data_IF_555795983871
#
_entry.id   IF_555795983871
#
_cell.length_a   1.000
_cell.length_b   1.000
_cell.length_c   1.000
_cell.angle_alpha   90.00
_cell.angle_beta   90.00
_cell.angle_gamma   90.00
#
_symmetry.space_group_name_H-M   'P 1'
#
loop_
_entity.id
_entity.type
_entity.pdbx_description
1 polymer ?
#
# COMPACT_ATOMS: atom_id res chain seq x y z
N UNK A 1 -53.33 -28.57 31.07
CA UNK A 1 -54.21 -27.76 30.36
C UNK A 1 -53.91 -27.05 29.40
N UNK A 2 -55.17 -27.12 27.98
CA UNK A 2 -56.13 -27.90 27.87
C UNK A 2 -55.49 -28.68 26.77
N UNK A 3 -56.54 -29.30 26.51
CA UNK A 3 -57.51 -29.55 25.27
C UNK A 3 -56.92 -29.41 23.37
N UNK A 4 -56.79 -30.18 22.82
CA UNK A 4 -57.91 -30.81 21.62
C UNK A 4 -57.61 -31.68 20.50
N UNK A 5 -57.65 -32.20 20.44
CA UNK A 5 -58.03 -33.71 19.29
C UNK A 5 -57.78 -33.59 17.18
N UNK A 6 -57.52 -34.50 17.50
CA UNK A 6 -57.31 -35.18 16.04
C UNK A 6 -58.59 -35.32 15.25
N UNK A 7 -58.52 -35.99 14.01
CA UNK A 7 -57.64 -36.56 12.89
C UNK A 7 -57.95 -36.19 11.82
N UNK A 8 -57.66 -37.29 10.26
CA UNK A 8 -58.52 -38.09 9.81
C UNK A 8 -57.31 -38.23 9.17
N UNK A 9 -56.96 -39.35 9.09
CA UNK A 9 -56.73 -40.75 8.18
C UNK A 9 -57.55 -41.22 6.84
N UNK A 10 -57.23 -41.02 5.88
CA UNK A 10 -57.71 -42.53 5.42
C UNK A 10 -57.12 -42.73 3.71
N UNK A 11 -56.42 -44.13 3.95
CA UNK A 11 -56.69 -44.91 3.06
C UNK A 11 -55.46 -45.44 2.10
N UNK A 12 -54.27 -46.06 2.11
CA UNK A 12 -54.36 -47.08 1.40
C UNK A 12 -54.96 -48.28 0.62
N UNK A 13 -54.90 -48.74 -0.60
CA UNK A 13 -53.60 -49.19 -0.98
C UNK A 13 -53.07 -50.01 -2.12
N UNK A 14 -51.83 -50.67 -2.03
CA UNK A 14 -51.65 -51.48 -3.43
C UNK A 14 -51.37 -51.56 -4.85
N UNK A 15 -50.00 -51.47 -5.71
CA UNK A 15 -49.60 -52.82 -5.53
C UNK A 15 -48.13 -52.80 -6.08
N UNK A 16 -47.09 -53.28 -5.59
CA UNK A 16 -46.19 -54.36 -6.31
C UNK A 16 -45.81 -53.80 -7.71
N UNK A 17 -44.03 -54.08 -8.18
CA UNK A 17 -43.23 -54.53 -8.33
C UNK A 17 -41.91 -54.33 -8.60
N UNK A 18 -41.28 -54.47 -7.88
CA UNK A 18 -39.54 -54.58 -8.66
C UNK A 18 -39.42 -54.96 -9.99
N UNK A 19 -39.09 -54.71 -11.09
CA UNK A 19 -37.74 -55.37 -11.21
C UNK A 19 -36.65 -54.66 -11.64
N UNK A 20 -35.22 -54.85 -11.06
CA UNK A 20 -33.78 -54.41 -11.60
C UNK A 20 -33.72 -53.66 -12.74
N UNK A 21 -33.23 -52.76 -13.38
CA UNK A 21 -32.48 -52.32 -15.00
C UNK A 21 -31.58 -51.31 -14.98
N UNK A 22 -30.37 -51.74 -14.84
CA UNK A 22 -29.15 -50.61 -15.14
C UNK A 22 -29.36 -49.68 -16.08
N UNK A 23 -28.21 -48.57 -15.60
CA UNK A 23 -28.05 -47.72 -17.05
C UNK A 23 -28.17 -46.03 -16.88
N UNK A 24 -27.73 -45.35 -16.69
CA UNK A 24 -27.17 -44.28 -17.72
C UNK A 24 -27.92 -42.68 -17.57
N UNK A 25 -27.29 -41.81 -16.21
CA UNK A 25 -26.90 -40.96 -16.84
C UNK A 25 -25.71 -39.72 -15.44
N UNK A 26 -24.91 -40.32 -15.64
CA UNK A 26 -23.63 -39.41 -15.14
C UNK A 26 -22.59 -39.23 -15.80
N UNK A 27 -22.98 -38.12 -16.38
CA UNK A 27 -22.15 -36.79 -17.50
C UNK A 27 -22.38 -36.00 -18.08
N UNK A 28 -22.71 -34.63 -17.35
CA UNK A 28 -22.98 -33.32 -18.06
C UNK A 28 -22.34 -32.67 -16.64
N UNK A 29 -22.80 -33.09 -15.94
CA UNK A 29 -22.94 -31.77 -14.61
C UNK A 29 -21.04 -31.51 -14.41
N UNK A 30 -20.28 -32.26 -14.03
CA UNK A 30 -19.01 -32.23 -13.89
C UNK A 30 -18.24 -31.38 -14.61
N UNK A 31 -18.78 -31.44 -16.64
CA UNK A 31 -17.64 -30.74 -17.21
C UNK A 31 -17.87 -29.65 -17.67
N UNK A 32 -19.30 -29.42 -17.12
CA UNK A 32 -19.91 -27.60 -17.31
C UNK A 32 -18.65 -27.17 -16.01
N UNK A 33 -19.01 -28.20 -14.68
CA UNK A 33 -18.66 -27.04 -13.07
C UNK A 33 -17.35 -26.90 -13.62
N UNK A 34 -15.81 -28.29 -13.83
CA UNK A 34 -15.09 -28.00 -14.26
C UNK A 34 -14.19 -26.78 -14.92
N UNK A 35 -15.09 -26.81 -16.38
CA UNK A 35 -15.25 -25.67 -17.21
C UNK A 35 -15.11 -24.60 -16.68
N UNK A 36 -16.30 -23.97 -15.81
CA UNK A 36 -16.38 -23.20 -15.09
C UNK A 36 -15.39 -22.56 -14.08
N UNK A 37 -14.87 -23.87 -13.66
CA UNK A 37 -13.92 -23.26 -12.33
C UNK A 37 -12.72 -23.04 -13.06
N UNK A 38 -12.04 -23.61 -13.80
CA UNK A 38 -11.12 -23.39 -15.07
C UNK A 38 -10.96 -22.14 -15.57
N UNK A 39 -12.19 -21.61 -16.05
CA UNK A 39 -11.97 -20.24 -16.54
C UNK A 39 -12.28 -19.47 -15.56
N UNK A 40 -12.70 -19.78 -14.44
CA UNK A 40 -12.79 -18.69 -13.03
C UNK A 40 -11.17 -18.63 -12.57
N UNK A 41 -10.29 -19.73 -12.33
CA UNK A 41 -9.18 -19.84 -11.96
C UNK A 41 -8.09 -19.18 -13.25
N UNK A 42 -8.81 -18.91 -14.33
CA UNK A 42 -7.68 -18.37 -15.50
C UNK A 42 -8.04 -17.21 -15.26
N UNK A 43 -9.31 -16.46 -15.20
CA UNK A 43 -9.45 -15.43 -14.68
C UNK A 43 -9.09 -14.63 -13.79
N UNK A 44 -9.19 -15.21 -12.66
CA UNK A 44 -8.45 -15.02 -11.56
C UNK A 44 -7.08 -15.04 -11.55
N UNK A 45 -6.21 -15.78 -12.47
CA UNK A 45 -4.93 -15.61 -12.45
C UNK A 45 -4.60 -14.97 -13.73
N UNK A 46 -5.06 -14.24 -14.30
CA UNK A 46 -5.30 -12.64 -15.55
C UNK A 46 -5.19 -12.05 -14.65
N UNK A 47 -6.36 -11.74 -14.06
CA UNK A 47 -6.53 -10.28 -12.88
C UNK A 47 -5.63 -10.65 -11.64
N UNK A 48 -4.87 -11.15 -11.19
CA UNK A 48 -3.81 -11.21 -9.97
C UNK A 48 -2.61 -10.94 -10.57
N UNK A 49 -2.47 -11.06 -11.84
CA UNK A 49 -0.86 -10.28 -12.26
C UNK A 49 -0.66 -9.14 -12.31
N UNK A 50 0.58 -8.50 -11.47
CA UNK A 50 0.62 -7.22 -11.48
C UNK A 50 0.80 -6.34 -13.19
N UNK A 51 0.26 -5.70 -13.48
CA UNK A 51 0.84 -4.62 -14.37
C UNK A 51 1.97 -4.16 -14.68
N UNK A 52 3.08 -4.97 -15.37
CA UNK A 52 4.31 -4.90 -15.89
C UNK A 52 4.68 -3.37 -16.73
N UNK A 53 3.08 -2.51 -17.02
CA UNK A 53 3.31 -1.43 -17.93
C UNK A 53 3.45 -0.34 -17.34
N UNK A 54 4.55 -0.12 -16.22
CA UNK A 54 5.11 1.20 -15.83
C UNK A 54 5.46 2.50 -16.99
N UNK A 55 4.92 3.49 -16.43
CA UNK A 55 5.57 4.69 -17.67
C UNK A 55 7.34 4.86 -17.71
N UNK A 56 7.90 5.29 -18.42
CA UNK A 56 9.14 5.75 -18.80
C UNK A 56 9.35 6.59 -17.91
N UNK A 57 9.98 7.10 -16.94
CA UNK A 57 10.22 8.36 -16.25
C UNK A 57 11.56 8.28 -15.57
N UNK A 58 12.28 9.41 -15.58
CA UNK A 58 13.90 9.47 -15.54
C UNK A 58 13.83 9.72 -13.49
N UNK A 59 14.54 8.74 -13.72
CA UNK A 59 15.39 9.40 -11.76
C UNK A 59 15.13 10.34 -10.96
N UNK A 60 15.08 11.55 -11.51
CA UNK A 60 15.36 13.02 -11.18
C UNK A 60 13.70 13.28 -10.78
N UNK A 61 12.80 13.26 -12.14
CA UNK A 61 11.30 13.11 -11.88
C UNK A 61 10.68 12.10 -10.80
N UNK A 62 11.03 10.92 -10.36
CA UNK A 62 10.45 10.15 -9.83
C UNK A 62 10.79 10.66 -8.08
N UNK A 63 12.10 10.89 -8.10
CA UNK A 63 12.82 11.38 -6.60
C UNK A 63 11.87 12.71 -6.16
N UNK A 64 11.94 13.86 -7.59
CA UNK A 64 10.99 15.24 -7.52
C UNK A 64 10.07 14.85 -6.58
N UNK A 65 9.17 13.66 -7.54
CA UNK A 65 7.61 13.75 -6.77
C UNK A 65 7.54 13.00 -5.42
N UNK A 66 8.23 11.91 -5.43
CA UNK A 66 8.55 11.24 -3.48
C UNK A 66 9.20 12.77 -2.69
N UNK A 67 10.15 13.77 -3.12
CA UNK A 67 10.34 14.84 -1.99
C UNK A 67 9.12 15.46 -1.61
N UNK A 68 8.22 15.76 -3.00
CA UNK A 68 7.33 17.05 -3.21
C UNK A 68 6.35 16.37 -1.89
N UNK A 69 5.94 15.12 -2.11
CA UNK A 69 4.99 14.35 -0.97
C UNK A 69 5.29 14.30 0.04
N UNK A 70 6.91 14.39 0.56
CA UNK A 70 7.10 14.45 1.87
C UNK A 70 7.02 15.82 2.54
N UNK A 71 7.44 17.00 1.37
CA UNK A 71 7.57 18.46 1.33
C UNK A 71 5.95 18.59 2.36
N UNK A 72 4.62 18.00 1.06
CA UNK A 72 3.64 18.40 1.88
C UNK A 72 3.45 18.33 3.26
N UNK A 73 3.81 16.85 3.03
CA UNK A 73 3.21 16.23 4.58
C UNK A 73 4.06 16.87 5.90
N UNK A 74 5.64 17.54 5.56
CA UNK A 74 6.10 18.31 6.55
C UNK A 74 5.67 19.73 6.76
N UNK A 75 5.18 20.32 5.63
CA UNK A 75 4.57 21.57 5.55
C UNK A 75 3.36 21.22 6.34
N UNK A 76 2.15 20.61 6.58
CA UNK A 76 0.89 20.36 7.57
C UNK A 76 1.73 19.52 9.03
N UNK A 77 2.43 18.87 9.19
CA UNK A 77 2.99 18.65 10.60
C UNK A 77 3.66 19.75 11.19
N UNK A 78 3.66 20.62 10.27
CA UNK A 78 4.33 22.20 10.42
C UNK A 78 5.20 22.47 11.36
N UNK A 79 6.08 21.19 11.95
CA UNK A 79 7.89 21.78 12.25
C UNK A 79 8.39 22.64 11.44
N UNK A 80 9.21 22.87 11.85
CA UNK A 80 10.19 24.54 11.40
C UNK A 80 11.36 24.83 11.55
N UNK A 81 12.09 23.44 11.66
CA UNK A 81 13.63 23.07 11.26
C UNK A 81 13.86 22.64 10.13
N UNK A 82 15.05 22.81 9.38
CA UNK A 82 15.46 22.82 7.98
C UNK A 82 15.95 21.23 8.35
N UNK A 83 16.32 20.53 7.41
CA UNK A 83 17.05 18.99 7.69
C UNK A 83 17.59 18.76 5.98
N UNK A 84 19.03 18.79 6.41
CA UNK A 84 19.94 18.69 5.47
C UNK A 84 20.39 17.42 4.97
N UNK A 85 20.30 17.55 3.42
CA UNK A 85 20.33 16.12 2.94
C UNK A 85 21.93 14.90 3.68
N UNK A 86 21.70 13.88 3.68
CA UNK A 86 22.32 13.11 4.16
C UNK A 86 21.83 12.47 5.56
N UNK A 87 22.64 11.49 6.08
CA UNK A 87 22.28 11.15 7.56
C UNK A 87 23.88 11.25 8.47
N UNK A 88 23.72 11.49 9.49
CA UNK A 88 25.09 11.68 10.40
C UNK A 88 24.84 10.02 11.22
N UNK A 89 23.61 9.74 11.66
CA UNK A 89 24.07 8.24 12.22
C UNK A 89 21.74 7.92 12.24
N UNK A 90 21.91 6.91 11.92
CA UNK A 90 20.79 6.20 11.71
C UNK A 90 20.01 6.18 12.91
N UNK A 91 18.37 6.46 13.04
CA UNK A 91 17.59 5.97 13.86
C UNK A 91 17.86 7.30 15.29
N UNK A 92 19.12 8.19 15.31
CA UNK A 92 19.50 8.75 16.29
C UNK A 92 19.69 10.26 16.26
N UNK A 93 20.14 10.76 14.58
CA UNK A 93 20.17 12.21 14.05
C UNK A 93 19.04 12.82 13.26
N UNK A 94 19.45 13.88 12.55
CA UNK A 94 17.93 14.10 11.12
C UNK A 94 18.73 12.69 10.48
N UNK A 95 17.84 13.03 9.12
CA UNK A 95 18.31 11.84 8.26
C UNK A 95 17.39 13.07 7.16
N UNK A 96 18.07 12.67 5.75
CA UNK A 96 17.62 13.34 4.81
C UNK A 96 17.61 12.61 3.75
N UNK A 97 17.26 11.86 2.97
CA UNK A 97 17.41 10.79 2.06
C UNK A 97 16.57 10.24 0.77
N UNK A 98 17.34 9.84 -0.44
CA UNK A 98 16.68 9.42 -1.39
C UNK A 98 16.98 7.80 -1.07
N UNK A 99 16.23 6.59 -1.52
CA UNK A 99 16.37 5.57 -1.98
C UNK A 99 15.81 4.75 -3.55
N UNK A 100 16.23 4.27 -3.75
CA UNK A 100 15.10 3.22 -5.38
C UNK A 100 15.27 1.52 -4.30
N UNK A 101 14.67 1.33 -4.99
CA UNK A 101 13.98 0.06 -4.89
C UNK A 101 13.32 -0.92 -6.17
N UNK A 102 13.49 -2.04 -6.05
CA UNK A 102 13.09 -2.76 -7.08
C UNK A 102 11.57 -3.09 -7.47
N UNK A 103 11.07 -2.90 -8.86
CA UNK A 103 9.57 -3.47 -8.66
C UNK A 103 9.27 -4.82 -9.39
N UNK A 104 8.30 -5.15 -9.55
CA UNK A 104 8.22 -7.07 -9.23
C UNK A 104 7.05 -6.98 -10.45
N UNK A 105 6.66 -8.27 -11.01
CA UNK A 105 5.57 -8.53 -11.83
C UNK A 105 4.51 -8.98 -11.18
N UNK A 106 4.34 -9.24 -9.92
CA UNK A 106 3.15 -9.56 -8.95
C UNK A 106 3.00 -11.37 -9.22
N UNK A 107 3.49 -11.98 -9.86
CA UNK A 107 3.92 -13.48 -9.80
C UNK A 107 2.32 -13.85 -10.38
N UNK A 108 2.25 -15.54 -10.80
CA UNK A 108 1.35 -16.34 -10.38
C UNK A 108 0.70 -16.23 -9.00
N UNK A 109 -0.57 -15.76 -8.91
CA UNK A 109 -0.93 -15.62 -7.34
C UNK A 109 -0.15 -14.71 -6.21
N UNK A 110 1.12 -14.32 -6.51
CA UNK A 110 2.14 -13.93 -5.88
C UNK A 110 2.99 -14.46 -5.28
N UNK A 111 3.36 -16.20 -5.59
CA UNK A 111 4.34 -16.98 -5.52
C UNK A 111 5.01 -16.88 -6.01
N UNK A 112 5.55 -16.27 -7.09
CA UNK A 112 7.15 -16.50 -7.96
C UNK A 112 7.06 -14.90 -8.42
N UNK A 113 7.31 -14.14 -8.02
CA UNK A 113 7.55 -12.63 -8.09
C UNK A 113 8.63 -12.47 -8.67
N UNK A 114 8.89 -11.80 -9.80
CA UNK A 114 10.54 -11.02 -10.21
C UNK A 114 10.35 -9.96 -10.39
N UNK A 115 11.71 -9.51 -10.52
CA UNK A 115 11.89 -8.40 -10.44
C UNK A 115 12.11 -8.08 -11.79
N UNK A 116 11.26 -7.11 -12.53
CA UNK A 116 11.37 -6.53 -13.44
C UNK A 116 12.39 -5.18 -14.08
N UNK A 117 13.14 -6.03 -15.00
CA UNK A 117 14.68 -5.45 -15.45
C UNK A 117 14.05 -4.12 -16.07
N UNK A 118 14.93 -2.87 -15.37
CA UNK A 118 14.71 -1.59 -15.70
C UNK A 118 13.66 -0.72 -15.27
N UNK A 119 12.55 -1.48 -14.43
CA UNK A 119 11.54 -0.65 -13.83
C UNK A 119 12.36 -0.54 -12.00
N UNK A 120 12.08 0.54 -11.66
CA UNK A 120 12.83 0.84 -10.19
C UNK A 120 11.40 1.81 -9.68
N UNK A 121 11.74 1.74 -8.15
CA UNK A 121 10.78 3.16 -7.38
C UNK A 121 11.63 3.92 -6.37
N UNK A 122 11.28 4.95 -7.03
CA UNK A 122 11.84 6.05 -5.60
C UNK A 122 11.20 6.48 -4.23
N UNK A 123 12.07 6.56 -3.24
CA UNK A 123 11.62 6.78 -2.21
C UNK A 123 12.69 7.93 -1.52
N UNK A 124 11.61 9.27 -0.61
CA UNK A 124 12.19 9.68 -0.07
C UNK A 124 12.15 9.73 1.84
N UNK A 125 12.96 9.67 2.39
CA UNK A 125 12.55 8.93 4.06
C UNK A 125 13.92 10.36 4.63
N UNK A 126 12.51 10.75 5.97
CA UNK A 126 13.64 12.14 6.59
C UNK A 126 13.10 11.55 8.13
N UNK A 127 14.12 12.43 8.95
CA UNK A 127 13.77 12.24 10.38
C UNK A 127 14.24 13.30 11.33
N UNK A 128 13.29 13.71 11.90
CA UNK A 128 13.93 14.55 13.12
C UNK A 128 13.76 14.06 14.82
N UNK A 129 15.51 14.60 15.04
CA UNK A 129 15.78 14.25 16.49
C UNK A 129 15.13 15.44 17.17
N UNK A 130 14.69 15.11 18.51
CA UNK A 130 14.16 15.92 19.53
C UNK A 130 12.74 16.52 19.55
N UNK A 131 11.81 16.21 18.73
CA UNK A 131 10.27 16.23 18.66
C UNK A 131 9.73 15.98 19.97
N UNK A 132 9.09 16.87 20.50
CA UNK A 132 8.66 16.66 21.56
C UNK A 132 6.96 16.09 21.22
N UNK A 133 6.24 15.45 22.08
CA UNK A 133 4.85 15.25 22.02
C UNK A 133 3.44 16.14 21.62
N UNK A 134 4.26 16.84 22.44
CA UNK A 134 3.18 18.51 21.65
C UNK A 134 3.28 19.32 20.89
N UNK A 135 4.21 18.75 19.87
CA UNK A 135 4.18 18.69 18.76
C UNK A 135 4.15 17.88 17.58
N UNK A 136 4.22 16.52 17.44
CA UNK A 136 4.34 15.28 16.85
C UNK A 136 2.77 14.72 16.90
N UNK A 137 2.33 14.41 18.14
CA UNK A 137 1.15 14.44 18.16
C UNK A 137 -0.09 15.12 17.70
N UNK A 138 -0.44 16.29 17.79
CA UNK A 138 -1.02 17.21 17.14
C UNK A 138 -0.91 17.30 15.67
N UNK A 139 0.31 17.43 15.57
CA UNK A 139 0.90 17.26 14.01
C UNK A 139 0.37 15.83 12.99
N UNK A 140 0.66 15.10 13.50
CA UNK A 140 -0.16 13.54 13.12
C UNK A 140 -1.75 13.45 12.87
N UNK A 141 -2.49 14.04 13.86
CA UNK A 141 -3.20 14.10 13.90
C UNK A 141 -3.82 15.44 12.56
N UNK A 142 -3.53 15.97 12.44
CA UNK A 142 -3.72 16.87 11.44
C UNK A 142 -3.29 16.69 10.01
N UNK A 143 -2.08 15.80 9.60
CA UNK A 143 -1.71 15.11 8.95
C UNK A 143 -2.73 13.71 8.18
N UNK A 144 -2.80 13.29 9.25
CA UNK A 144 -4.42 12.30 8.98
C UNK A 144 -5.26 12.76 8.59
N UNK A 145 -5.93 14.05 8.66
CA UNK A 145 -7.24 14.74 8.23
C UNK A 145 -6.86 15.16 7.01
N UNK A 146 -5.90 15.70 6.88
CA UNK A 146 -5.78 16.16 5.37
C UNK A 146 -5.33 15.45 4.65
N UNK A 147 -4.40 13.94 4.75
CA UNK A 147 -4.44 13.07 4.06
C UNK A 147 -5.96 12.75 3.36
N UNK A 148 -6.54 12.27 4.50
CA UNK A 148 -7.97 11.58 3.79
C UNK A 148 -9.03 12.57 3.08
N UNK A 149 -8.70 14.17 3.41
CA UNK A 149 -9.25 14.31 2.71
C UNK A 149 -9.06 14.58 1.41
N UNK A 150 -7.61 14.83 1.13
CA UNK A 150 -7.18 14.60 -0.54
C UNK A 150 -7.20 13.03 -0.95
N UNK A 151 -7.38 12.40 -0.19
CA UNK A 151 -8.64 10.77 -1.24
C UNK A 151 -7.16 9.85 -0.76
N UNK A 152 -5.97 10.01 0.07
CA UNK A 152 -5.49 9.08 0.80
C UNK A 152 -6.40 8.10 1.70
N UNK A 153 -5.89 6.66 1.15
CA UNK A 153 -6.38 5.56 2.70
C UNK A 153 -5.92 5.60 3.19
N UNK A 154 -6.03 6.01 4.52
CA UNK A 154 -5.22 5.33 5.61
C UNK A 154 -5.32 3.77 6.03
N UNK A 155 -3.94 2.92 6.12
CA UNK A 155 -4.53 1.69 6.00
C UNK A 155 -4.08 1.09 7.53
N UNK A 156 -3.06 2.44 8.55
CA UNK A 156 -3.14 1.99 9.69
C UNK A 156 -2.67 3.14 10.26
N UNK A 157 -3.50 3.58 11.36
CA UNK A 157 -3.23 4.41 11.78
C UNK A 157 -3.39 4.58 13.68
N UNK A 158 -2.18 4.04 14.51
CA UNK A 158 -2.49 4.14 16.07
C UNK A 158 -1.70 5.33 16.99
N UNK A 159 -2.73 5.38 17.96
CA UNK A 159 -2.14 6.71 19.09
C UNK A 159 -1.75 6.03 19.91
N UNK A 160 -0.20 6.02 19.83
CA UNK A 160 0.26 5.48 21.08
C UNK A 160 -0.13 5.95 22.58
N UNK A 161 -0.21 5.12 23.37
CA UNK A 161 -0.47 5.17 24.92
C UNK A 161 0.78 5.89 25.46
N UNK A 162 0.98 6.10 26.63
CA UNK A 162 2.32 6.75 27.50
C UNK A 162 3.34 5.31 26.93
N UNK A 163 4.08 6.23 26.63
CA UNK A 163 5.55 5.70 25.71
C UNK A 163 5.74 4.22 24.66
N UNK A 164 3.68 4.52 24.20
CA UNK A 164 4.12 3.60 23.23
C UNK A 164 4.43 4.57 21.81
N UNK A 165 4.60 3.96 20.46
CA UNK A 165 4.86 5.04 18.88
C UNK A 165 3.53 5.05 18.53
N UNK A 166 3.47 6.31 18.04
CA UNK A 166 2.48 6.75 17.14
C UNK A 166 2.65 6.70 15.62
N UNK A 167 2.29 5.65 14.76
CA UNK A 167 1.76 5.67 13.85
C UNK A 167 0.71 5.91 12.40
N UNK A 168 1.21 6.37 11.38
CA UNK A 168 0.27 7.07 10.50
C UNK A 168 0.80 6.00 9.18
N UNK A 169 0.35 5.30 8.42
CA UNK A 169 0.43 4.55 7.54
C UNK A 169 -0.53 4.87 6.30
N UNK A 170 -0.38 5.96 5.17
CA UNK A 170 -1.29 5.68 4.09
C UNK A 170 -0.96 5.47 3.05
N UNK A 171 -2.21 5.21 1.84
CA UNK A 171 -1.72 4.44 0.58
C UNK A 171 -3.09 5.37 -0.67
N UNK A 172 -2.60 5.00 -1.63
CA UNK A 172 -3.40 5.55 -2.81
C UNK A 172 -3.13 4.42 -4.18
N UNK A 173 -3.62 4.98 -5.22
CA UNK A 173 -3.76 3.88 -6.40
C UNK A 173 -3.24 2.70 -6.35
N UNK A 174 -4.09 1.85 -5.25
CA UNK A 174 -4.05 0.75 -5.04
C UNK A 174 -2.32 -0.08 -4.57
N UNK A 175 -1.83 1.16 -3.40
CA UNK A 175 -0.81 0.73 -2.91
C UNK A 175 0.56 1.28 -3.58
N UNK A 176 0.48 1.94 -5.15
CA UNK A 176 1.52 2.06 -5.80
C UNK A 176 1.85 3.24 -4.84
N UNK A 177 1.23 4.62 -4.63
CA UNK A 177 1.78 5.15 -3.52
C UNK A 177 1.18 4.93 -2.28
N UNK A 178 2.46 5.28 -1.11
CA UNK A 178 2.51 4.70 -0.08
C UNK A 178 3.36 6.37 0.62
N UNK A 179 3.14 6.64 1.89
CA UNK A 179 3.25 7.25 3.13
C UNK A 179 3.68 6.68 4.39
N UNK A 180 4.43 6.47 5.23
CA UNK A 180 4.49 6.45 6.23
C UNK A 180 4.97 7.63 7.53
N UNK A 181 4.99 7.32 8.26
CA UNK A 181 5.29 8.62 9.46
C UNK A 181 5.19 7.90 10.84
N UNK A 182 5.87 7.79 12.11
CA UNK A 182 6.46 7.37 13.34
C UNK A 182 7.24 7.99 14.02
N UNK A 183 6.04 8.07 15.10
CA UNK A 183 6.96 9.45 16.25
C UNK A 183 7.36 8.05 17.44
N UNK A 184 8.57 8.18 18.31
CA UNK A 184 9.28 7.49 18.97
C UNK A 184 9.10 8.02 20.40
N UNK A 185 7.95 8.18 21.31
CA UNK A 185 7.91 8.79 22.53
C UNK A 185 9.07 8.74 23.78
N UNK A 186 9.74 7.54 23.47
CA UNK A 186 10.98 6.97 24.34
C UNK A 186 12.00 8.38 24.00
N UNK A 187 12.38 8.89 22.15
CA UNK A 187 13.41 9.24 22.25
C UNK A 187 12.72 10.30 21.49
N UNK A 188 11.99 10.55 21.69
CA UNK A 188 11.28 12.26 20.82
C UNK A 188 11.69 12.02 19.11
N UNK A 189 11.84 11.08 18.34
CA UNK A 189 12.20 11.35 17.44
C UNK A 189 10.84 10.84 16.66
N UNK A 190 10.94 11.35 15.27
CA UNK A 190 9.94 11.36 14.18
C UNK A 190 10.28 11.29 13.00
N UNK A 191 9.82 10.13 12.37
CA UNK A 191 10.58 9.62 10.94
C UNK A 191 9.38 9.48 10.14
N UNK A 192 9.25 10.03 8.70
CA UNK A 192 8.06 10.61 7.58
C UNK A 192 8.91 9.89 6.30
N UNK A 193 8.21 9.38 5.48
CA UNK A 193 8.66 9.20 3.92
C UNK A 193 7.76 9.28 3.44
N UNK A 194 7.79 8.77 1.78
CA UNK A 194 7.40 9.06 0.57
C UNK A 194 8.05 8.06 -0.40
N UNK A 195 6.58 6.94 -0.68
CA UNK A 195 7.53 6.56 -2.56
C UNK A 195 6.26 6.49 -3.41
N UNK A 196 6.85 6.71 -4.34
CA UNK A 196 5.89 6.66 -5.76
C UNK A 196 6.13 5.53 -6.42
N UNK A 197 5.15 5.22 -7.20
CA UNK A 197 4.77 4.15 -8.22
C UNK A 197 6.25 3.82 -8.66
N UNK A 198 5.87 2.36 -9.09
CA UNK A 198 7.25 1.82 -10.09
C UNK A 198 7.58 2.96 -11.50
N UNK A 199 8.59 3.30 -12.05
CA UNK A 199 8.50 3.48 -13.49
C UNK A 199 10.10 2.53 -13.99
N UNK A 200 9.94 3.08 -15.80
CA UNK A 200 10.91 2.33 -16.08
C UNK A 200 11.81 3.50 -16.43
N UNK A 201 13.74 3.30 -15.71
CA UNK A 201 14.30 4.17 -16.61
C UNK A 201 14.41 4.48 -17.76
N UNK A 202 14.63 5.58 -19.17
CA UNK A 202 14.57 5.47 -19.88
C UNK A 202 15.92 5.55 -20.89
N UNK A 203 17.06 5.48 -19.99
CA UNK A 203 18.18 5.61 -19.83
C UNK A 203 18.78 3.60 -19.64
N UNK A 204 17.95 3.30 -18.91
CA UNK A 204 18.54 1.72 -18.72
C UNK A 204 18.84 0.95 -19.85
N UNK A 205 19.47 0.42 -19.61
CA UNK A 205 20.34 -0.64 -20.95
C UNK A 205 20.33 -2.30 -20.06
N UNK A 206 20.34 -2.91 -21.54
CA UNK A 206 20.83 -4.88 -20.59
C UNK A 206 22.21 -4.91 -20.26
N UNK A 207 22.01 -5.10 -18.81
CA UNK A 207 23.27 -5.44 -18.10
C UNK A 207 23.27 -4.64 -17.01
N UNK A 208 22.51 -3.38 -16.80
CA UNK A 208 22.64 -2.68 -15.73
C UNK A 208 22.25 -3.61 -14.74
N UNK A 209 22.82 -3.33 -13.28
CA UNK A 209 22.44 -3.42 -12.15
C UNK A 209 21.82 -2.83 -11.11
N UNK A 210 20.84 -3.23 -10.71
CA UNK A 210 20.40 -2.78 -9.66
C UNK A 210 19.15 -1.98 -10.12
N UNK A 211 18.43 -1.57 -9.34
CA UNK A 211 17.24 -0.07 -9.39
C UNK A 211 18.44 1.22 -9.87
N UNK A 212 17.30 2.26 -10.58
CA UNK A 212 17.70 3.33 -10.81
C UNK A 212 17.96 4.83 -9.78
N UNK A 213 18.81 5.57 -9.51
CA UNK A 213 18.23 6.49 -8.69
C UNK A 213 18.95 6.38 -7.62
N UNK A 214 19.76 5.80 -6.94
CA UNK A 214 20.66 5.15 -6.05
C UNK A 214 21.99 6.77 -5.57
N UNK A 215 21.73 7.21 -6.85
CA UNK A 215 22.78 8.40 -6.84
C UNK A 215 21.64 9.62 -6.71
N UNK A 216 20.81 9.58 -6.22
CA UNK A 216 20.12 11.16 -6.35
C UNK A 216 20.22 11.40 -5.05
N UNK A 217 20.35 13.12 -4.81
CA UNK A 217 20.29 13.81 -3.28
C UNK A 217 19.42 14.69 -3.28
N UNK A 218 18.47 14.64 -1.84
CA UNK A 218 17.81 15.46 -2.13
C UNK A 218 17.90 16.26 -1.50
N UNK A 219 17.12 17.36 -1.70
CA UNK A 219 17.15 19.04 -1.46
C UNK A 219 17.16 18.80 0.49
N UNK A 220 17.43 20.01 0.71
CA UNK A 220 17.07 20.30 2.36
C UNK A 220 15.66 20.34 2.42
N UNK A 221 15.05 20.06 3.25
CA UNK A 221 13.67 19.87 3.23
C UNK A 221 13.08 20.81 4.70
N UNK A 222 12.35 22.00 4.91
CA UNK A 222 12.38 22.83 5.67
C UNK A 222 10.98 23.25 5.38
N UNK A 223 10.37 24.13 6.43
CA UNK A 223 9.01 24.76 5.87
C UNK A 223 9.27 25.66 4.53
N UNK A 224 7.92 25.14 3.30
CA UNK A 224 8.29 25.99 2.42
C UNK A 224 7.39 27.56 2.58
N UNK A 225 8.52 28.02 1.57
CA UNK A 225 8.19 29.73 1.77
C UNK A 225 7.36 30.34 1.34
N UNK A 226 5.87 29.65 1.30
CA UNK A 226 4.72 29.87 0.59
C UNK A 226 3.98 31.02 1.25
N UNK A 227 4.76 31.37 2.96
CA UNK A 227 3.94 32.67 3.71
C UNK A 227 4.47 34.09 3.68
N UNK A 228 5.96 33.76 2.90
CA UNK A 228 7.02 35.04 2.40
C UNK A 228 6.20 35.78 1.41
N UNK A 229 5.41 36.20 0.64
CA UNK A 229 4.76 36.64 -0.51
C UNK A 229 4.97 38.38 0.35
N UNK A 230 5.61 39.23 0.12
CA UNK A 230 5.13 40.76 0.19
C UNK A 230 4.21 41.01 -0.23
N UNK A 231 2.87 41.52 1.04
CA UNK A 231 1.90 42.48 -0.27
C UNK A 231 2.60 43.44 -0.77
N UNK A 232 2.10 43.58 -1.95
CA UNK A 232 1.99 44.61 -2.47
C UNK A 232 0.99 46.14 -2.36
#
# INVERSE_FOLDING_TARGET
MPEETAPTDTTTPAASKSPSGVLGALGCGCAALVGVVLVLVVLLAYGSAGSTDFPRVAPEDMASRAFQSSQEAYDVLGFKRTVEPGVERVGVSTENTFSSGYCYDGGLLGMDDKTVDGAYRMSHSWALDHVPASRAVPGLRRLQQHLKDNGWTVTSYREGGKGKDWDLYVQRDDGDERMSFTWFPDRDYFIGGASVPCAYDPEWKDGDIGPSGDDQTPPALGPSQRGRMPRA
#
